data_IF_421380986159
#
_entry.id   IF_421380986159
#
_cell.length_a   1.000
_cell.length_b   1.000
_cell.length_c   1.000
_cell.angle_alpha   90.00
_cell.angle_beta   90.00
_cell.angle_gamma   90.00
#
_symmetry.space_group_name_H-M   'P 1'
#
loop_
_entity.id
_entity.type
_entity.pdbx_description
1 polymer ?
#
# COMPACT_ATOMS: atom_id res chain seq x y z
N UNK A 1 -1.63 14.91 11.06
CA UNK A 1 -0.82 14.43 11.36
C UNK A 1 0.46 13.83 10.37
N UNK A 2 1.69 13.83 10.23
CA UNK A 2 2.72 13.45 8.72
C UNK A 2 1.94 11.79 8.65
N UNK A 3 2.25 11.47 7.55
CA UNK A 3 1.92 10.44 6.90
C UNK A 3 3.54 9.90 7.03
N UNK A 4 3.81 8.31 7.41
CA UNK A 4 4.95 7.65 7.36
C UNK A 4 5.39 7.20 6.04
N UNK A 5 6.69 7.68 5.79
CA UNK A 5 6.87 7.90 4.54
C UNK A 5 8.22 6.62 4.26
N UNK A 6 8.16 5.58 3.08
CA UNK A 6 9.48 4.97 3.51
C UNK A 6 8.86 3.34 2.95
N UNK A 7 9.82 2.21 2.99
CA UNK A 7 9.86 0.93 2.96
C UNK A 7 9.02 0.13 3.88
N UNK A 8 7.90 -0.18 4.16
CA UNK A 8 7.46 -0.89 5.16
C UNK A 8 7.59 -2.34 4.72
N UNK A 9 7.72 -3.28 5.72
CA UNK A 9 7.94 -5.01 5.34
C UNK A 9 6.31 -5.77 4.98
N UNK A 10 5.32 -4.79 5.93
CA UNK A 10 3.92 -5.42 6.08
C UNK A 10 3.11 -4.91 4.60
N UNK A 11 3.78 -3.74 3.81
CA UNK A 11 2.88 -3.69 2.72
C UNK A 11 3.27 -4.73 1.44
N UNK A 12 2.49 -5.24 1.56
CA UNK A 12 2.61 -7.03 0.27
C UNK A 12 1.61 -6.52 -0.68
N UNK A 13 0.58 -6.18 -0.85
CA UNK A 13 -0.44 -6.09 -1.98
C UNK A 13 -1.17 -4.36 -2.29
N UNK A 14 -1.80 -3.96 -3.42
CA UNK A 14 -1.48 -2.76 -3.87
C UNK A 14 -3.37 -2.98 -4.00
N UNK A 15 -4.18 -1.91 -3.82
CA UNK A 15 -5.69 -2.01 -4.56
C UNK A 15 -5.39 -0.99 -5.84
N UNK A 16 -5.45 -1.72 -6.89
CA UNK A 16 -6.13 -0.67 -8.08
C UNK A 16 -7.59 0.10 -7.98
N UNK A 17 -7.61 1.22 -8.79
CA UNK A 17 -8.68 1.88 -8.56
C UNK A 17 -9.99 1.20 -9.64
N UNK A 18 -9.53 0.25 -10.12
CA UNK A 18 -10.64 -0.25 -10.49
C UNK A 18 -11.21 -1.72 -9.42
N UNK A 19 -10.32 -1.71 -8.21
CA UNK A 19 -10.82 -2.65 -6.96
C UNK A 19 -10.35 -3.53 -7.25
N UNK A 20 -9.62 -4.17 -8.27
CA UNK A 20 -8.27 -5.33 -7.98
C UNK A 20 -7.54 -5.06 -7.43
N UNK A 21 -6.97 -6.37 -6.28
CA UNK A 21 -5.97 -5.96 -5.52
C UNK A 21 -4.78 -6.73 -6.29
N UNK A 22 -3.52 -6.29 -6.22
CA UNK A 22 -2.52 -7.10 -7.10
C UNK A 22 -1.18 -6.67 -5.80
N UNK A 23 0.07 -7.77 -6.08
CA UNK A 23 1.21 -7.79 -5.39
C UNK A 23 1.35 -6.74 -5.61
N UNK A 24 2.54 -6.25 -3.98
CA UNK A 24 3.44 -5.27 -4.30
C UNK A 24 4.49 -5.11 -5.25
N UNK A 25 4.64 -6.36 -5.70
CA UNK A 25 5.91 -6.34 -6.92
C UNK A 25 5.23 -6.64 -8.46
N UNK A 26 3.90 -6.21 -8.09
CA UNK A 26 3.54 -6.02 -9.68
C UNK A 26 3.05 -4.68 -9.84
N UNK A 27 3.92 -4.06 -10.85
CA UNK A 27 3.40 -2.53 -11.20
C UNK A 27 2.08 -2.60 -11.67
N UNK A 28 1.32 -3.21 -12.74
CA UNK A 28 0.54 -2.96 -13.05
C UNK A 28 -0.51 -3.71 -12.54
N UNK A 29 -2.09 -3.74 -13.05
CA UNK A 29 -3.01 -4.26 -12.44
C UNK A 29 -3.01 -5.43 -13.62
N UNK A 30 -3.38 -6.81 -13.11
CA UNK A 30 -3.85 -7.97 -13.81
C UNK A 30 -4.63 -7.85 -14.52
N UNK A 31 -5.61 -7.10 -13.86
CA UNK A 31 -7.64 -7.30 -14.98
C UNK A 31 -7.32 -5.77 -15.93
N UNK A 32 -7.21 -4.37 -15.27
CA UNK A 32 -7.57 -3.19 -15.90
C UNK A 32 -6.03 -2.90 -16.93
N UNK A 33 -5.05 -3.60 -16.78
CA UNK A 33 -3.55 -3.36 -16.80
C UNK A 33 -2.76 -1.97 -17.07
N UNK A 34 -3.56 -0.98 -16.19
CA UNK A 34 -3.32 -0.01 -15.78
C UNK A 34 -1.83 0.12 -15.22
N UNK A 35 -0.66 0.84 -14.90
CA UNK A 35 -0.03 0.90 -13.90
C UNK A 35 -0.70 1.86 -12.64
N UNK A 36 0.05 1.24 -11.47
CA UNK A 36 0.10 1.80 -10.22
C UNK A 36 -0.03 3.08 -10.71
N UNK A 37 -0.89 4.30 -10.54
CA UNK A 37 -1.06 5.44 -9.97
C UNK A 37 -1.21 5.76 -8.69
N UNK A 38 -1.21 7.13 -8.41
CA UNK A 38 -1.43 8.14 -6.96
C UNK A 38 -3.09 8.02 -7.03
N UNK A 39 -3.16 7.72 -6.18
CA UNK A 39 -4.57 6.84 -5.31
C UNK A 39 -4.46 5.58 -5.03
N UNK A 40 -3.73 4.53 -5.53
CA UNK A 40 -3.84 3.63 -5.58
C UNK A 40 -3.49 3.16 -4.02
N UNK A 41 -4.40 2.20 -3.34
CA UNK A 41 -4.13 2.00 -1.54
C UNK A 41 -3.10 0.90 -1.64
N UNK A 42 -2.14 1.02 -0.54
CA UNK A 42 -1.33 0.60 0.09
C UNK A 42 -2.25 -0.84 0.89
N UNK A 43 -2.09 -2.01 0.42
CA UNK A 43 -2.43 -3.23 1.62
C UNK A 43 -1.38 -4.12 2.12
N UNK A 44 -1.92 -5.02 3.42
CA UNK A 44 -1.25 -5.89 4.11
C UNK A 44 -1.09 -7.28 2.98
N UNK A 45 -0.98 -8.10 3.75
CA UNK A 45 -1.13 -9.18 3.32
C UNK A 45 -2.21 -10.03 3.46
N UNK A 46 -3.38 -9.35 4.64
CA UNK A 46 -4.25 -9.67 4.62
C UNK A 46 -5.62 -9.05 4.27
N UNK A 47 -4.78 -8.02 2.96
CA UNK A 47 -5.52 -6.99 2.22
C UNK A 47 -6.20 -5.31 2.94
N UNK A 48 -5.03 -5.56 4.16
CA UNK A 48 -6.16 -4.16 5.70
C UNK A 48 -5.50 -3.17 4.78
N UNK A 49 -6.50 -2.23 4.11
CA UNK A 49 -5.75 -0.87 4.06
C UNK A 49 -4.84 0.08 5.45
N UNK A 50 -3.01 0.50 4.53
CA UNK A 50 -2.45 0.92 5.19
C UNK A 50 -2.19 2.19 5.00
N UNK A 51 -2.44 2.42 3.69
CA UNK A 51 -1.80 3.75 2.99
C UNK A 51 -2.46 4.05 2.06
N UNK A 52 -1.92 5.23 1.17
CA UNK A 52 -2.21 5.30 -0.51
C UNK A 52 -1.09 5.77 -0.72
N UNK A 53 -1.32 5.82 -2.20
CA UNK A 53 0.08 6.45 -3.52
C UNK A 53 -0.14 7.54 -3.49
N UNK A 54 0.77 8.36 -2.85
CA UNK A 54 0.54 10.09 -2.60
C UNK A 54 1.00 10.85 -3.80
N UNK A 55 2.27 10.22 -4.53
CA UNK A 55 2.97 10.87 -5.75
C UNK A 55 3.69 9.78 -6.37
N UNK A 56 3.64 9.38 -7.79
CA UNK A 56 4.64 9.05 -9.03
C UNK A 56 5.44 9.95 -9.28
N UNK A 57 6.76 9.92 -9.00
CA UNK A 57 7.74 10.90 -9.25
C UNK A 57 8.06 10.39 -10.75
N UNK A 58 8.74 11.08 -11.39
CA UNK A 58 8.69 10.99 -12.92
C UNK A 58 10.34 9.69 -13.22
N UNK A 59 10.68 9.97 -12.04
CA UNK A 59 12.40 8.72 -12.31
C UNK A 59 11.10 7.22 -11.83
N UNK A 60 10.22 7.48 -11.48
CA UNK A 60 9.36 6.45 -11.19
C UNK A 60 9.51 5.94 -9.88
N UNK A 61 10.27 6.84 -9.35
CA UNK A 61 9.98 5.90 -7.66
C UNK A 61 8.65 6.19 -7.20
N UNK A 62 8.01 5.70 -6.16
CA UNK A 62 6.69 6.28 -5.60
C UNK A 62 6.45 6.40 -4.31
N UNK A 63 6.34 7.82 -3.61
CA UNK A 63 5.93 8.08 -2.87
C UNK A 63 5.10 7.57 -1.62
N UNK A 64 4.32 6.61 -1.40
CA UNK A 64 3.91 5.97 -0.31
C UNK A 64 3.16 6.37 0.58
N UNK A 65 2.14 7.32 0.97
CA UNK A 65 1.54 7.49 2.34
C UNK A 65 0.91 6.93 3.35
N UNK A 66 1.68 6.20 4.61
CA UNK A 66 1.12 5.42 5.25
C UNK A 66 0.40 6.15 6.80
N UNK A 67 -0.37 5.42 6.73
CA UNK A 67 -1.43 6.28 8.25
C UNK A 67 -1.00 5.49 8.87
N UNK A 68 -0.56 5.80 9.84
CA UNK A 68 0.09 5.47 11.39
C UNK A 68 -0.46 4.50 12.32
N UNK A 69 -1.77 5.18 12.33
CA UNK A 69 -3.06 4.43 13.48
C UNK A 69 -3.20 3.04 12.84
N UNK A 70 -3.49 2.72 11.22
CA UNK A 70 -3.01 1.77 10.64
C UNK A 70 -2.43 0.67 10.70
N UNK A 71 -0.77 1.33 10.34
CA UNK A 71 0.11 0.45 10.54
C UNK A 71 0.09 -0.19 12.29
N UNK A 72 -0.30 0.90 12.91
CA UNK A 72 0.22 0.58 14.54
C UNK A 72 -1.13 -0.64 14.95
N UNK A 73 -2.51 -0.05 14.44
CA UNK A 73 -3.12 -0.95 14.53
C UNK A 73 -3.03 -2.56 14.07
N UNK A 74 -2.24 -2.92 12.76
CA UNK A 74 -1.88 -4.19 12.21
C UNK A 74 -0.95 -4.41 12.92
N UNK A 75 0.29 -3.82 13.33
CA UNK A 75 1.35 -4.47 14.50
C UNK A 75 0.82 -4.75 15.69
N UNK A 76 -0.79 -4.22 16.17
CA UNK A 76 -0.72 -5.00 17.88
C UNK A 76 -1.54 -6.03 17.45
N UNK A 77 -2.29 -6.47 16.62
CA UNK A 77 -3.11 -7.32 16.17
C UNK A 77 -2.00 -8.52 15.79
N UNK A 78 -1.16 -8.27 15.22
CA UNK A 78 0.32 -9.03 14.88
C UNK A 78 0.97 -9.70 16.10
N UNK A 79 1.40 -8.83 16.96
CA UNK A 79 1.83 -8.63 18.00
C UNK A 79 0.86 -9.68 19.51
N UNK A 80 -0.37 -9.52 19.32
CA UNK A 80 -1.07 -10.18 20.20
C UNK A 80 -1.15 -11.78 19.93
N UNK A 81 -0.93 -11.82 18.58
CA UNK A 81 -0.74 -13.96 18.51
C UNK A 81 -0.18 -14.45 18.34
N UNK A 82 1.14 -13.96 19.54
CA UNK A 82 2.60 -14.92 19.82
C UNK A 82 2.35 -15.48 21.02
#
# INVERSE_FOLDING_TARGET
MAPITGIIDIHKNWRCDCGTINSIAEKYCTNCKEPRKKGSHALTHNNLKIGTLGTVFTDGREHWLYDKYSVDAYNLVVAEGC
#
